data_IF_094099198832
#
_entry.id   IF_094099198832
#
_cell.length_a   1.000
_cell.length_b   1.000
_cell.length_c   1.000
_cell.angle_alpha   90.00
_cell.angle_beta   90.00
_cell.angle_gamma   90.00
#
_symmetry.space_group_name_H-M   'P 1'
#
loop_
_entity.id
_entity.type
_entity.pdbx_description
1 polymer ?
#
# COMPACT_ATOMS: atom_id res chain seq x y z
N UNK A 1 -13.93 3.60 -6.09
CA UNK A 1 -13.12 3.35 -4.99
C UNK A 1 -13.35 1.75 -5.22
N UNK A 2 -12.22 0.78 -5.05
CA UNK A 2 -12.43 -0.66 -5.72
C UNK A 2 -11.73 -1.56 -4.12
N UNK A 3 -12.42 -2.93 -3.97
CA UNK A 3 -11.75 -2.96 -3.05
C UNK A 3 -11.33 -4.73 -3.57
N UNK A 4 -9.69 -4.90 -2.94
CA UNK A 4 -8.86 -5.97 -3.39
C UNK A 4 -8.99 -6.98 -2.35
N UNK A 5 -8.21 -7.82 -2.44
CA UNK A 5 -8.30 -9.00 -2.19
C UNK A 5 -7.12 -9.62 -2.41
N UNK A 6 -6.04 -10.47 -1.94
CA UNK A 6 -4.55 -10.70 -1.78
C UNK A 6 -4.46 -11.66 -0.52
N UNK A 7 -4.11 -12.74 -1.29
CA UNK A 7 -3.99 -14.23 -0.48
C UNK A 7 -2.72 -15.26 -0.98
N UNK A 8 -2.38 -16.13 0.29
CA UNK A 8 -0.94 -16.74 -0.71
C UNK A 8 -0.66 -16.90 0.61
N UNK A 9 1.13 -17.42 0.33
CA UNK A 9 2.04 -17.72 1.76
C UNK A 9 3.18 -17.08 0.91
N UNK A 10 3.84 -16.47 2.19
CA UNK A 10 4.95 -15.32 2.07
C UNK A 10 6.20 -15.05 3.14
N UNK A 11 6.45 -14.23 2.60
CA UNK A 11 7.85 -13.30 3.87
C UNK A 11 7.11 -12.05 3.82
N UNK A 12 7.31 -11.57 4.50
CA UNK A 12 6.64 -10.38 5.14
C UNK A 12 7.23 -9.20 3.49
N UNK A 13 8.84 -9.04 3.17
CA UNK A 13 9.02 -8.62 2.38
C UNK A 13 8.31 -8.93 0.78
N UNK A 14 7.68 -10.34 0.55
CA UNK A 14 7.43 -10.76 -0.29
C UNK A 14 5.46 -10.45 -0.13
N UNK A 15 5.07 -10.06 0.67
CA UNK A 15 3.98 -9.70 1.07
C UNK A 15 3.52 -8.33 0.42
N UNK A 16 4.20 -7.42 0.97
CA UNK A 16 4.47 -5.90 0.60
C UNK A 16 4.81 -5.74 -0.80
N UNK A 17 5.56 -6.33 -1.31
CA UNK A 17 5.85 -6.60 -2.94
C UNK A 17 4.60 -6.88 -4.17
N UNK A 18 3.91 -7.84 -3.48
CA UNK A 18 2.74 -7.57 -4.41
C UNK A 18 1.41 -6.57 -3.87
N UNK A 19 1.02 -6.56 -2.31
CA UNK A 19 0.61 -5.34 -2.40
C UNK A 19 1.21 -3.85 -2.92
N UNK A 20 2.43 -3.32 -2.93
CA UNK A 20 2.91 -2.57 -3.88
C UNK A 20 2.61 -2.70 -5.13
N UNK A 21 2.72 -3.87 -5.87
CA UNK A 21 2.52 -4.08 -7.27
C UNK A 21 0.67 -3.23 -7.27
N UNK A 22 0.06 -4.45 -6.94
CA UNK A 22 -1.25 -4.15 -6.97
C UNK A 22 -1.48 -2.59 -6.75
N UNK A 23 -1.42 -1.89 -5.91
CA UNK A 23 -1.44 -0.31 -5.45
C UNK A 23 -0.60 -0.34 -6.87
N UNK A 24 0.18 -0.12 -7.50
CA UNK A 24 1.10 0.48 -8.15
C UNK A 24 0.61 0.11 -9.35
N UNK A 25 0.43 -0.86 -10.10
CA UNK A 25 -0.29 -1.61 -11.39
C UNK A 25 -0.33 -0.38 -12.24
N UNK A 26 -1.07 0.47 -11.52
CA UNK A 26 -2.04 2.02 -12.22
C UNK A 26 -0.78 2.83 -13.15
N UNK A 27 0.23 2.65 -12.67
CA UNK A 27 1.73 3.35 -12.62
C UNK A 27 1.96 2.70 -14.04
N UNK A 28 2.15 2.67 -15.21
CA UNK A 28 3.07 1.93 -15.87
C UNK A 28 4.62 1.88 -15.79
N UNK A 29 5.24 1.35 -14.55
CA UNK A 29 6.62 1.47 -14.27
C UNK A 29 6.93 0.24 -13.60
N UNK A 30 8.36 0.01 -13.56
CA UNK A 30 9.29 -1.22 -12.68
C UNK A 30 9.04 -0.51 -11.08
N UNK A 31 8.48 -1.35 -10.62
CA UNK A 31 8.55 -0.54 -8.79
C UNK A 31 9.49 -1.77 -8.05
N UNK A 32 10.71 -2.04 -8.50
CA UNK A 32 11.44 -2.68 -7.91
C UNK A 32 12.58 -1.88 -7.35
N UNK A 33 13.18 -0.69 -8.04
CA UNK A 33 13.65 0.58 -7.88
C UNK A 33 13.19 1.14 -6.53
N UNK A 34 12.08 0.97 -6.01
CA UNK A 34 11.21 2.06 -4.94
C UNK A 34 10.82 0.79 -3.62
N UNK A 35 10.73 -0.31 -4.03
CA UNK A 35 10.00 -1.39 -3.15
C UNK A 35 10.98 -1.25 -1.93
N UNK A 36 12.44 -1.00 -1.78
CA UNK A 36 13.03 -0.87 -0.65
C UNK A 36 12.86 0.47 0.36
N UNK A 37 12.40 1.33 -0.45
CA UNK A 37 11.49 2.44 0.63
C UNK A 37 10.57 1.87 1.21
N UNK A 38 9.41 1.83 -0.09
CA UNK A 38 8.30 1.40 0.21
C UNK A 38 8.16 -0.25 1.27
N UNK A 39 8.80 -0.97 1.40
CA UNK A 39 9.60 -2.05 2.79
C UNK A 39 9.57 -0.81 3.84
N UNK A 40 10.11 -0.51 3.60
CA UNK A 40 10.40 0.60 5.11
C UNK A 40 9.68 1.41 5.81
N UNK A 41 8.95 2.19 4.73
CA UNK A 41 7.78 2.40 5.18
C UNK A 41 6.42 1.73 5.62
N UNK A 42 6.11 0.66 5.09
CA UNK A 42 5.14 -0.73 5.77
C UNK A 42 6.01 -0.88 6.85
N UNK A 43 7.37 -1.11 7.95
CA UNK A 43 7.85 -1.37 8.58
C UNK A 43 7.43 -0.30 9.98
N UNK A 44 7.71 1.08 9.21
CA UNK A 44 7.14 2.42 9.89
C UNK A 44 5.44 2.21 10.38
N UNK A 45 4.56 2.06 9.49
CA UNK A 45 3.30 1.84 9.79
C UNK A 45 3.09 0.96 10.78
N UNK A 46 3.18 -0.60 10.63
CA UNK A 46 3.82 -1.20 11.21
C UNK A 46 3.80 -0.94 12.79
N UNK A 47 4.95 -0.62 13.27
CA UNK A 47 5.10 0.18 14.72
C UNK A 47 4.25 1.18 14.97
N UNK A 48 3.29 2.49 13.93
CA UNK A 48 3.05 2.90 14.39
C UNK A 48 1.35 2.37 15.10
N UNK A 49 0.75 1.37 14.20
CA UNK A 49 -0.36 0.51 14.06
C UNK A 49 -0.15 -0.21 15.53
N UNK A 50 1.07 -0.81 16.01
CA UNK A 50 1.61 -1.60 17.39
C UNK A 50 1.13 -0.52 18.38
N UNK A 51 1.40 0.49 18.25
CA UNK A 51 1.35 1.69 19.36
C UNK A 51 -0.32 2.63 20.02
N UNK A 52 -1.38 2.06 18.55
CA UNK A 52 -2.57 2.65 18.86
C UNK A 52 -3.64 1.62 18.36
N UNK A 53 -4.77 1.34 18.87
CA UNK A 53 -5.21 0.34 18.84
C UNK A 53 -6.05 0.64 18.10
N UNK A 54 -5.89 0.16 16.78
CA UNK A 54 -6.84 0.37 15.49
C UNK A 54 -8.54 0.22 15.81
N UNK A 55 -9.25 1.22 15.83
CA UNK A 55 -10.82 0.67 15.94
C UNK A 55 -11.72 0.33 14.85
N UNK A 56 -11.44 1.19 13.80
CA UNK A 56 -12.23 0.80 12.29
C UNK A 56 -11.15 0.58 11.37
N UNK A 57 -10.25 1.61 10.79
CA UNK A 57 -9.48 1.27 9.40
C UNK A 57 -7.99 1.79 9.93
N UNK A 58 -6.89 1.26 9.32
CA UNK A 58 -5.95 1.36 9.18
C UNK A 58 -5.04 1.22 7.63
N UNK A 59 -4.75 2.69 7.43
CA UNK A 59 -3.74 2.44 5.96
C UNK A 59 -2.39 3.49 5.63
N UNK A 60 -2.33 3.66 4.39
CA UNK A 60 -1.63 4.87 3.99
C UNK A 60 -1.92 5.56 2.62
N UNK A 61 -1.44 6.92 2.96
CA UNK A 61 -1.85 7.74 1.24
C UNK A 61 -0.48 7.86 0.44
N UNK A 62 -0.75 7.52 -0.36
CA UNK A 62 0.99 7.32 -1.70
C UNK A 62 0.07 8.33 -2.63
N UNK A 63 1.00 9.87 -2.40
CA UNK A 63 0.47 10.61 -3.75
C UNK A 63 1.41 10.70 -4.93
N UNK A 64 1.26 10.72 -5.97
CA UNK A 64 1.68 10.06 -7.26
C UNK A 64 1.61 11.42 -8.44
N UNK A 65 2.67 11.94 -8.77
CA UNK A 65 2.91 13.24 -9.53
C UNK A 65 3.35 12.72 -10.94
N UNK A 66 2.55 12.71 -11.98
CA UNK A 66 2.52 12.11 -13.25
C UNK A 66 2.54 13.32 -14.51
N UNK A 67 3.66 13.48 -14.88
CA UNK A 67 3.50 14.17 -16.18
C UNK A 67 3.42 13.75 -17.80
N UNK A 68 1.57 13.62 -17.96
CA UNK A 68 1.58 13.30 -19.60
C UNK A 68 1.96 14.09 -20.54
N UNK A 69 3.26 13.83 -21.06
CA UNK A 69 3.69 14.65 -21.96
C UNK A 69 3.12 14.72 -23.01
N UNK A 70 1.48 13.92 -23.39
CA UNK A 70 0.80 14.34 -24.48
C UNK A 70 -0.03 15.65 -23.83
N UNK A 71 -0.39 15.71 -22.57
CA UNK A 71 -0.90 17.16 -22.33
C UNK A 71 -0.34 18.07 -21.70
N UNK A 72 0.99 18.13 -21.04
CA UNK A 72 2.01 19.04 -20.21
C UNK A 72 1.12 19.38 -19.07
N UNK A 73 0.15 18.93 -18.48
CA UNK A 73 -0.54 18.89 -17.20
C UNK A 73 0.08 17.67 -16.21
N UNK A 74 0.57 18.50 -15.37
CA UNK A 74 0.98 17.79 -13.98
C UNK A 74 -0.41 17.25 -13.19
N UNK A 75 -0.39 15.92 -13.66
CA UNK A 75 -1.83 15.26 -12.56
C UNK A 75 -1.21 14.66 -11.15
N UNK A 76 -1.81 15.47 -10.43
CA UNK A 76 -1.49 15.16 -8.80
C UNK A 76 -2.83 13.60 -8.24
N UNK A 77 -2.43 12.37 -8.43
CA UNK A 77 -3.08 11.40 -8.03
C UNK A 77 -2.69 10.90 -6.48
N UNK A 78 -3.73 11.13 -5.55
CA UNK A 78 -3.56 10.27 -4.27
C UNK A 78 -4.49 9.28 -3.93
N UNK A 79 -3.67 8.39 -3.62
CA UNK A 79 -4.47 6.88 -3.28
C UNK A 79 -4.27 7.01 -2.17
N UNK A 80 -5.48 5.94 -1.52
CA UNK A 80 -5.91 6.02 -0.36
C UNK A 80 -5.93 4.46 0.19
N UNK A 81 -4.94 3.44 0.31
CA UNK A 81 -5.14 2.64 0.45
C UNK A 81 -5.65 1.97 1.84
N UNK A 82 -6.57 1.77 2.55
CA UNK A 82 -6.63 1.09 3.77
C UNK A 82 -7.48 0.07 4.01
N UNK A 83 -7.61 -0.79 5.06
CA UNK A 83 -7.98 -1.91 5.71
C UNK A 83 -8.82 -1.93 6.28
N UNK A 84 -9.46 -2.96 7.26
CA UNK A 84 -10.05 -3.12 8.69
C UNK A 84 -9.32 -3.39 9.95
N UNK A 85 -9.42 -3.34 10.96
CA UNK A 85 -9.07 -3.94 12.21
C UNK A 85 -8.86 -5.12 12.18
N UNK A 86 -9.44 -5.51 12.05
CA UNK A 86 -9.08 -7.38 11.57
C UNK A 86 -7.91 -7.70 10.54
N UNK A 87 -7.61 -6.96 10.00
CA UNK A 87 -6.27 -6.81 9.05
C UNK A 87 -5.46 -6.62 9.90
N UNK A 88 -5.64 -5.35 10.56
CA UNK A 88 -4.65 -4.80 11.20
C UNK A 88 -3.99 -5.58 12.37
N UNK A 89 -4.47 -6.72 13.43
CA UNK A 89 -4.26 -7.62 13.76
C UNK A 89 -3.44 -8.69 13.15
N UNK A 90 -3.65 -9.17 12.37
CA UNK A 90 -2.97 -9.90 11.63
C UNK A 90 -1.57 -9.27 10.88
N UNK A 91 -1.64 -8.03 10.50
CA UNK A 91 -0.66 -6.89 10.34
C UNK A 91 0.29 -6.86 11.61
N UNK A 92 -0.13 -6.58 12.64
CA UNK A 92 1.06 -6.24 13.17
C UNK A 92 1.93 -7.31 14.31
N UNK A 93 1.00 -9.21 14.06
CA UNK A 93 1.23 -10.31 14.25
C UNK A 93 2.51 -10.50 13.83
N UNK A 94 2.94 -10.03 12.14
CA UNK A 94 3.65 -10.41 11.75
C UNK A 94 5.10 -9.80 11.71
N UNK A 95 6.33 -10.55 11.18
CA UNK A 95 7.95 -9.91 11.68
C UNK A 95 8.34 -9.73 10.28
N UNK A 96 8.37 -7.98 10.33
CA UNK A 96 9.00 -7.30 9.65
C UNK A 96 10.23 -7.58 9.38
N UNK A 97 10.60 -8.23 8.32
CA UNK A 97 12.34 -8.68 8.10
C UNK A 97 12.68 -9.80 8.26
N UNK A 98 11.50 -10.68 9.07
CA UNK A 98 11.68 -12.02 9.22
C UNK A 98 11.79 -13.02 7.96
N UNK A 99 12.31 -13.76 7.35
CA UNK A 99 12.90 -14.72 6.71
C UNK A 99 11.02 -16.18 6.96
N UNK A 100 10.56 -16.07 7.56
CA UNK A 100 9.22 -16.63 8.03
C UNK A 100 8.33 -16.30 7.04
N UNK A 101 8.03 -17.71 6.50
CA UNK A 101 6.46 -17.71 5.67
C UNK A 101 5.39 -17.19 6.65
N UNK A 102 4.34 -16.70 6.08
CA UNK A 102 3.04 -16.53 6.33
C UNK A 102 2.07 -17.05 5.69
N UNK A 103 1.05 -16.91 6.09
CA UNK A 103 -0.44 -17.47 5.22
C UNK A 103 -0.87 -15.99 5.33
N UNK A 104 -1.27 -15.53 4.36
CA UNK A 104 -2.13 -14.64 4.48
C UNK A 104 -3.29 -14.66 3.50
N UNK A 105 -4.53 -13.59 3.77
CA UNK A 105 -5.92 -13.54 3.40
C UNK A 105 -6.02 -12.20 3.91
N UNK A 106 -5.86 -11.18 2.92
CA UNK A 106 -6.75 -9.71 3.68
C UNK A 106 -7.12 -8.85 2.92
N UNK A 107 -8.25 -8.35 2.84
CA UNK A 107 -8.88 -7.48 2.12
C UNK A 107 -8.38 -5.79 2.33
N UNK A 108 -8.38 -5.09 1.20
CA UNK A 108 -8.07 -3.69 1.51
C UNK A 108 -8.60 -2.83 -0.15
N UNK A 109 -9.42 -1.17 0.54
CA UNK A 109 -10.14 -0.50 0.03
C UNK A 109 -8.91 0.74 -0.90
N UNK A 110 -8.80 0.59 -2.17
CA UNK A 110 -7.66 1.64 -2.88
C UNK A 110 -9.32 2.53 -3.00
N UNK A 111 -8.97 4.08 -2.58
CA UNK A 111 -9.55 5.22 -3.25
C UNK A 111 -8.55 6.88 -3.78
N UNK A 112 -8.85 6.80 -5.27
CA UNK A 112 -8.38 7.49 -5.82
C UNK A 112 -8.54 8.51 -5.53
N UNK A 113 -7.67 9.53 -5.43
CA UNK A 113 -8.28 11.51 -6.01
C UNK A 113 -7.27 12.15 -7.00
N UNK A 114 -8.16 12.56 -7.83
CA UNK A 114 -7.20 13.01 -8.95
C UNK A 114 -7.18 14.45 -8.09
N UNK A 115 -6.23 15.48 -8.09
CA UNK A 115 -5.95 16.67 -8.50
C UNK A 115 -5.45 17.32 -9.46
N UNK A 116 -6.63 18.42 -10.66
CA UNK A 116 -5.94 19.00 -11.40
C UNK A 116 -6.33 20.10 -11.16
N UNK A 117 -4.89 20.98 -11.22
CA UNK A 117 -4.91 22.48 -10.18
C UNK A 117 -5.56 23.59 -11.64
N UNK A 118 -6.17 22.65 -12.50
CA UNK A 118 -6.57 23.43 -13.57
C UNK A 118 -8.44 23.35 -13.32
N UNK A 119 -8.95 22.79 -12.64
CA UNK A 119 -10.50 22.76 -12.53
C UNK A 119 -10.73 23.25 -11.64
#
# INVERSE_FOLDING_TARGET
MSQQEESGDGTAASINEQFFAAILAGLSGDVAPILGYLNQEMANIQVQTKKSKVTSEFGTVIGLISVMPVLNVVVTTFQYAYSSAETADWFTSVTCGSVEHYSYDYKFTVVNYNYDPTS
#
